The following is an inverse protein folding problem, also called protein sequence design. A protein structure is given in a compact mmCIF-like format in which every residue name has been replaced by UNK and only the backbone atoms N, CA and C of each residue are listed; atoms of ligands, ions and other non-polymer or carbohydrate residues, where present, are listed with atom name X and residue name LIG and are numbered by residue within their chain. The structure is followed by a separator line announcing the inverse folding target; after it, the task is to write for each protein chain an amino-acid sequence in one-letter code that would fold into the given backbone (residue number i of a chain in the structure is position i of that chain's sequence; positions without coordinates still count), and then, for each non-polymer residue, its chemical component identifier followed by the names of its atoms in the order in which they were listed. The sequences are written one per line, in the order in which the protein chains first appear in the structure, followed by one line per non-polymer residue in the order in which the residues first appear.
data_IF_529234586198
#
_entry.id   IF_529234586198
#
_cell.length_a   1.000
_cell.length_b   1.000
_cell.length_c   1.000
_cell.angle_alpha   90.00
_cell.angle_beta   90.00
_cell.angle_gamma   90.00
#
_symmetry.space_group_name_H-M   'P 1'
#
loop_
_entity.id
_entity.type
_entity.pdbx_description
1 polymer ?
#
# COMPACT_ATOMS: atom_id res chain seq x y z
N UNK A 1 -3.68 -8.79 -6.26
CA UNK A 1 -2.80 -7.99 -6.11
C UNK A 1 -1.78 -8.38 -5.71
N UNK A 2 -0.36 -8.43 -5.81
CA UNK A 2 0.66 -8.67 -4.85
C UNK A 2 1.34 -7.70 -4.29
N UNK A 3 2.05 -8.62 -2.60
CA UNK A 3 2.79 -7.48 -1.78
C UNK A 3 4.06 -8.13 -1.40
N UNK A 4 4.58 -7.34 -1.25
CA UNK A 4 6.11 -7.95 -0.44
C UNK A 4 6.31 -8.45 0.88
N UNK A 5 5.24 -7.42 1.31
CA UNK A 5 4.69 -7.76 2.91
C UNK A 5 5.91 -6.93 3.74
N UNK A 6 6.66 -6.31 3.28
CA UNK A 6 7.77 -5.51 3.82
C UNK A 6 8.56 -5.90 4.77
N UNK A 7 9.47 -5.12 5.22
CA UNK A 7 10.70 -5.56 5.96
C UNK A 7 10.57 -6.18 7.60
N UNK A 8 8.50 -5.77 8.01
CA UNK A 8 8.38 -6.66 9.05
C UNK A 8 7.47 -7.77 8.91
N UNK A 9 7.05 -8.44 7.71
CA UNK A 9 6.37 -9.52 7.11
C UNK A 9 6.68 -10.79 8.50
N UNK A 10 7.94 -10.75 9.16
CA UNK A 10 7.60 -11.83 10.24
C UNK A 10 7.80 -11.25 11.36
N UNK A 11 7.85 -10.06 11.89
CA UNK A 11 7.73 -9.83 12.92
C UNK A 11 6.42 -10.09 13.56
N UNK A 12 6.43 -10.36 15.15
CA UNK A 12 5.20 -10.53 15.90
C UNK A 12 4.46 -8.97 16.08
N UNK A 13 3.74 -8.69 16.32
CA UNK A 13 3.07 -7.29 17.09
C UNK A 13 4.44 -6.35 18.13
N UNK A 14 4.49 -7.44 19.12
CA UNK A 14 5.60 -6.83 20.30
C UNK A 14 7.29 -6.15 19.40
N UNK A 15 7.51 -7.29 18.84
CA UNK A 15 8.87 -6.53 17.35
C UNK A 15 8.26 -5.95 17.00
N UNK A 16 6.99 -5.09 16.17
CA UNK A 16 6.77 -4.10 15.22
C UNK A 16 6.64 -2.82 16.68
N UNK A 17 6.36 -3.18 17.73
CA UNK A 17 6.13 -1.65 18.79
C UNK A 17 7.77 -1.00 18.90
N UNK A 18 8.78 -1.67 18.52
CA UNK A 18 9.98 -1.26 18.75
C UNK A 18 10.84 -1.50 17.71
N UNK A 19 10.16 -1.24 16.65
CA UNK A 19 10.90 -0.67 15.31
C UNK A 19 11.16 0.61 14.95
N UNK A 20 12.00 0.73 14.75
CA UNK A 20 12.84 2.34 13.99
C UNK A 20 12.29 2.67 12.59
N UNK A 21 12.40 3.97 12.89
CA UNK A 21 11.80 4.41 10.95
C UNK A 21 13.36 3.51 10.01
N UNK A 22 14.39 3.77 10.53
CA UNK A 22 15.78 3.28 9.55
C UNK A 22 15.04 1.67 9.15
N UNK A 23 14.85 0.92 10.28
CA UNK A 23 14.16 -0.18 9.97
C UNK A 23 13.13 0.00 9.02
N UNK A 24 11.86 0.68 9.14
CA UNK A 24 11.08 0.25 8.18
C UNK A 24 11.23 0.96 6.70
N UNK A 25 12.19 1.79 6.44
CA UNK A 25 12.71 2.35 5.42
C UNK A 25 13.45 1.15 4.32
N UNK A 26 14.16 0.63 5.33
CA UNK A 26 15.18 -0.90 4.79
C UNK A 26 14.59 -1.94 4.07
N UNK A 27 13.89 -1.26 2.70
CA UNK A 27 12.90 -2.53 2.44
C UNK A 27 13.66 -3.75 1.68
N UNK A 28 13.12 -5.08 1.89
CA UNK A 28 14.11 -6.18 1.25
C UNK A 28 14.50 -5.97 -0.29
N UNK A 29 13.29 -5.56 -1.42
CA UNK A 29 13.33 -5.87 -2.34
C UNK A 29 13.77 -4.68 -3.03
N UNK A 30 13.41 -3.42 -3.06
CA UNK A 30 13.36 -2.09 -3.68
C UNK A 30 14.06 -1.62 -2.70
N UNK A 31 15.32 -0.92 -3.48
CA UNK A 31 15.47 1.03 -3.83
C UNK A 31 14.34 2.04 -3.99
N UNK A 32 13.67 2.28 -2.83
CA UNK A 32 12.56 2.92 -2.89
C UNK A 32 12.86 4.59 -1.66
N UNK A 33 11.72 5.20 -2.19
CA UNK A 33 11.96 6.46 -1.58
C UNK A 33 11.06 6.30 0.11
N UNK A 34 11.25 7.10 0.98
CA UNK A 34 11.35 6.96 2.56
C UNK A 34 9.60 6.60 2.46
N UNK A 35 8.47 7.63 2.30
CA UNK A 35 6.91 7.36 1.91
C UNK A 35 6.65 6.07 1.50
N UNK A 36 7.34 5.64 0.64
CA UNK A 36 6.70 4.31 0.02
C UNK A 36 7.37 3.23 0.84
N UNK A 37 8.81 2.80 1.36
CA UNK A 37 8.68 2.52 2.02
C UNK A 37 8.67 2.07 3.05
N UNK A 38 7.64 2.96 4.28
CA UNK A 38 6.66 2.97 5.19
C UNK A 38 5.87 2.22 4.75
N UNK A 39 4.90 2.68 4.11
CA UNK A 39 3.90 2.47 3.22
C UNK A 39 4.02 0.63 2.91
N UNK A 40 5.01 0.23 2.18
CA UNK A 40 5.31 -1.07 1.96
C UNK A 40 5.24 -1.99 3.15
N UNK A 41 5.72 -1.35 4.56
CA UNK A 41 5.93 -1.98 5.75
C UNK A 41 4.62 -2.14 6.59
N UNK A 42 3.66 -1.06 6.34
CA UNK A 42 2.24 -1.10 6.39
C UNK A 42 1.66 -1.69 6.23
N UNK A 43 1.57 -2.13 4.72
CA UNK A 43 1.07 -2.82 4.16
C UNK A 43 -0.07 -1.65 3.14
N UNK A 44 -0.17 -0.32 3.45
CA UNK A 44 -0.93 1.14 2.85
C UNK A 44 -1.02 0.75 1.69
N UNK A 45 0.59 0.53 1.35
CA UNK A 45 0.43 1.04 -0.03
C UNK A 45 -0.39 -0.46 -1.15
N UNK A 46 -0.20 -1.05 -0.74
CA UNK A 46 -1.06 -2.26 -1.08
C UNK A 46 -2.94 -2.17 -0.90
N UNK A 47 -3.07 -1.30 0.13
CA UNK A 47 -4.49 -0.75 0.73
C UNK A 47 -4.80 0.06 -0.24
N UNK A 48 -4.04 1.44 -0.56
CA UNK A 48 -3.96 2.14 -1.96
C UNK A 48 -4.06 1.73 -3.42
N UNK A 49 -3.28 0.37 -3.48
CA UNK A 49 -3.65 -0.35 -4.60
C UNK A 49 -4.44 -0.65 -4.72
N UNK A 50 -5.31 -1.49 -3.90
CA UNK A 50 -6.61 -1.77 -3.78
C UNK A 50 -7.59 -0.59 -4.39
N UNK A 51 -7.67 0.28 -3.72
CA UNK A 51 -8.14 1.57 -4.62
C UNK A 51 -8.16 1.93 -5.72
N UNK A 52 -6.62 2.24 -6.46
CA UNK A 52 -6.69 2.62 -7.68
C UNK A 52 -7.06 1.07 -8.60
N UNK A 53 -6.84 -0.09 -8.35
CA UNK A 53 -7.54 -1.10 -8.79
C UNK A 53 -9.08 -0.99 -9.58
N UNK A 54 -9.45 -0.70 -8.06
CA UNK A 54 -11.35 -1.07 -8.43
C UNK A 54 -11.42 -0.08 -9.24
N UNK A 55 -10.59 1.20 -9.59
CA UNK A 55 -11.52 2.18 -10.52
C UNK A 55 -10.30 2.06 -11.78
N UNK A 56 -9.67 1.64 -11.48
CA UNK A 56 -8.87 1.13 -12.88
C UNK A 56 -9.75 0.04 -13.70
N UNK A 57 -10.17 -0.70 -12.74
CA UNK A 57 -10.45 -2.08 -13.67
C UNK A 57 -12.08 -2.20 -13.94
N UNK A 58 -12.81 -2.92 -14.59
CA UNK A 58 -14.21 -3.23 -14.33
C UNK A 58 -14.72 -3.93 -13.20
N UNK A 59 -13.93 -4.30 -12.24
CA UNK A 59 -13.95 -5.37 -11.03
C UNK A 59 -14.98 -4.88 -9.98
N UNK A 60 -15.53 -5.86 -9.51
CA UNK A 60 -15.77 -4.96 -7.72
C UNK A 60 -14.90 -5.25 -7.42
N UNK A 61 -14.86 -4.62 -5.61
CA UNK A 61 -14.20 -4.46 -4.41
C UNK A 61 -13.83 -5.78 -4.31
N UNK A 62 -14.33 -7.04 -4.44
CA UNK A 62 -14.46 -8.15 -3.32
C UNK A 62 -13.97 -9.01 -4.49
N UNK A 63 -13.76 -8.73 -5.73
CA UNK A 63 -12.84 -9.49 -6.63
C UNK A 63 -11.75 -9.12 -6.71
N UNK A 64 -11.10 -8.07 -5.58
CA UNK A 64 -9.28 -7.63 -5.84
C UNK A 64 -9.00 -8.17 -4.66
N UNK A 65 -8.20 -9.71 -4.60
CA UNK A 65 -7.20 -9.94 -3.75
C UNK A 65 -6.12 -9.29 -3.17
N UNK A 66 -5.85 -9.65 -2.37
CA UNK A 66 -4.00 -9.31 -1.87
C UNK A 66 -3.69 -10.69 -1.42
N UNK A 67 -2.30 -10.36 -1.77
CA UNK A 67 -1.70 -11.79 -1.57
C UNK A 67 -0.33 -11.55 -0.92
N UNK A 68 0.02 -11.78 -0.31
CA UNK A 68 1.98 -11.20 0.14
C UNK A 68 3.00 -12.64 -0.82
N UNK A 69 3.79 -12.18 -1.13
CA UNK A 69 4.54 -12.76 -2.52
C UNK A 69 6.57 -12.23 -2.23
N UNK A 70 6.99 -12.81 -0.84
CA UNK A 70 8.31 -12.50 -0.92
C UNK A 70 9.26 -12.18 -1.63
N UNK A 71 9.50 -12.92 -2.63
CA UNK A 71 10.22 -12.72 -3.86
C UNK A 71 10.12 -11.56 -4.83
N UNK A 72 9.06 -10.88 -4.43
CA UNK A 72 8.50 -9.69 -5.66
C UNK A 72 8.58 -9.64 -7.06
N UNK A 73 8.39 -10.95 -7.25
CA UNK A 73 8.87 -11.70 -8.88
C UNK A 73 7.53 -11.51 -9.83
N UNK A 74 6.38 -12.17 -8.92
CA UNK A 74 5.20 -12.15 -9.80
C UNK A 74 3.92 -10.75 -8.98
N UNK A 75 4.26 -9.91 -10.07
CA UNK A 75 3.59 -8.85 -9.64
C UNK A 75 1.56 -8.54 -9.81
N UNK A 76 1.13 -9.14 -10.52
CA UNK A 76 -0.39 -9.34 -10.65
C UNK A 76 -0.89 -10.78 -11.13
N UNK A 77 -1.62 -11.08 -11.09
CA UNK A 77 -2.54 -12.65 -11.02
C UNK A 77 -4.17 -12.11 -11.26
N UNK A 78 -4.43 -12.86 -12.64
CA UNK A 78 -6.13 -12.48 -13.27
C UNK A 78 -6.23 -13.67 -12.86
N UNK A 79 -7.65 -13.98 -12.48
CA UNK A 79 -8.17 -15.22 -12.12
C UNK A 79 -9.65 -15.20 -13.30
N UNK A 80 -9.84 -16.26 -13.88
CA UNK A 80 -10.99 -16.14 -14.32
C UNK A 80 -11.97 -17.11 -14.33
N UNK A 81 -13.17 -17.00 -14.79
CA UNK A 81 -14.25 -17.98 -14.52
C UNK A 81 -14.34 -19.14 -14.74
N UNK A 82 -12.85 -19.64 -15.52
CA UNK A 82 -12.61 -21.01 -15.44
C UNK A 82 -11.70 -21.81 -14.56
N UNK A 83 -11.07 -21.23 -13.72
CA UNK A 83 -10.24 -21.33 -12.66
C UNK A 83 -8.99 -20.93 -13.43
N UNK A 84 -8.58 -20.50 -14.72
CA UNK A 84 -7.51 -20.75 -14.77
C UNK A 84 -6.86 -19.05 -14.54
N UNK A 85 -5.33 -19.43 -13.89
CA UNK A 85 -4.77 -17.91 -13.59
C UNK A 85 -3.53 -17.67 -14.17
N UNK A 86 -3.77 -16.05 -14.59
CA UNK A 86 -2.82 -15.51 -15.53
C UNK A 86 -1.76 -14.79 -14.43
N UNK A 87 -0.47 -14.96 -14.63
CA UNK A 87 0.63 -13.92 -13.66
C UNK A 87 1.53 -12.99 -14.77
N UNK A 88 1.51 -11.89 -14.28
CA UNK A 88 2.94 -10.86 -14.95
C UNK A 88 4.20 -11.73 -13.69
N UNK A 89 4.82 -12.04 -14.25
CA UNK A 89 6.03 -12.20 -13.58
C UNK A 89 7.58 -10.96 -14.20
N UNK A 90 8.41 -10.92 -13.39
CA UNK A 90 9.58 -9.87 -13.40
C UNK A 90 10.34 -9.75 -12.80
N UNK A 91 12.08 -9.30 -13.14
CA UNK A 91 12.20 -8.46 -12.03
C UNK A 91 11.91 -7.71 -11.06
N UNK A 92 11.96 -7.25 -9.57
CA UNK A 92 11.80 -6.30 -9.31
C UNK A 92 12.74 -5.08 -9.10
N UNK A 93 12.35 -4.15 -11.22
CA UNK A 93 13.07 -3.71 -11.87
C UNK A 93 11.91 -2.52 -12.25
N UNK A 94 12.14 -1.49 -12.20
CA UNK A 94 10.72 0.05 -12.36
C UNK A 94 11.30 -0.47 -14.35
N UNK A 95 12.22 -0.36 -14.56
CA UNK A 95 12.66 0.39 -15.89
C UNK A 95 11.99 -0.83 -16.79
N UNK A 96 11.74 -1.99 -16.38
CA UNK A 96 10.78 -2.72 -17.25
C UNK A 96 9.17 -2.28 -17.70
N UNK A 97 8.54 -1.55 -16.21
CA UNK A 97 7.17 -1.07 -16.56
C UNK A 97 7.38 -0.09 -17.49
N UNK A 98 8.22 1.23 -17.20
CA UNK A 98 8.54 2.40 -17.93
C UNK A 98 8.60 2.13 -18.85
N UNK A 99 9.81 1.24 -19.51
CA UNK A 99 10.05 0.46 -21.03
C UNK A 99 9.15 -0.03 -21.57
N UNK A 100 8.26 -0.86 -20.93
CA UNK A 100 6.64 -1.14 -21.62
C UNK A 100 5.61 0.00 -21.85
N UNK A 101 5.63 1.18 -21.06
CA UNK A 101 4.38 2.15 -21.40
C UNK A 101 5.52 3.31 -22.12
N UNK A 102 6.60 3.51 -22.19
CA UNK A 102 7.18 3.77 -23.52
C UNK A 102 7.33 3.12 -24.82
N UNK A 103 7.43 1.98 -25.14
CA UNK A 103 7.15 1.60 -26.36
C UNK A 103 5.86 0.73 -26.77
N UNK A 104 4.92 0.84 -26.08
CA UNK A 104 3.19 0.61 -26.76
C UNK A 104 3.04 0.83 -27.67
N UNK A 105 2.74 -0.14 -28.59
CA UNK A 105 1.78 -0.93 -27.88
C UNK A 105 3.43 -2.27 -28.37
N UNK A 106 4.35 -1.83 -29.09
CA UNK A 106 5.30 -2.61 -29.21
C UNK A 106 6.23 -3.08 -27.58
N UNK A 107 7.07 -3.81 -27.60
CA UNK A 107 8.49 -4.22 -26.76
C UNK A 107 9.81 -3.79 -26.81
N UNK A 108 10.36 -2.90 -26.42
CA UNK A 108 12.15 -3.03 -26.48
C UNK A 108 12.98 -3.07 -24.93
N UNK A 109 14.45 -3.33 -25.75
CA UNK A 109 15.34 -3.94 -24.64
C UNK A 109 15.28 -2.67 -23.17
N UNK A 110 15.31 -3.40 -22.35
CA UNK A 110 15.62 -2.69 -21.33
C UNK A 110 17.46 -3.36 -20.51
N UNK A 111 17.85 -2.90 -19.58
CA UNK A 111 19.11 -3.27 -18.84
C UNK A 111 18.71 -3.96 -17.58
N UNK A 112 17.87 -4.60 -17.60
CA UNK A 112 17.45 -5.54 -16.19
C UNK A 112 18.01 -6.62 -16.79
N UNK A 113 18.09 -7.49 -15.53
CA UNK A 113 18.44 -8.75 -15.38
C UNK A 113 16.89 -10.04 -15.84
N UNK A 114 17.32 -11.05 -17.04
CA UNK A 114 15.98 -11.41 -17.27
C UNK A 114 15.93 -12.65 -15.78
N UNK A 115 14.89 -12.74 -15.50
CA UNK A 115 14.24 -13.66 -14.42
C UNK A 115 14.37 -14.85 -14.78
N UNK A 116 15.22 -15.82 -14.25
CA UNK A 116 15.49 -17.10 -14.43
C UNK A 116 14.58 -17.91 -13.16
N UNK A 117 13.68 -19.04 -13.60
CA UNK A 117 12.81 -19.47 -12.84
C UNK A 117 12.73 -20.69 -12.57
N UNK A 118 14.39 -21.16 -12.68
CA UNK A 118 15.44 -22.57 -12.38
C UNK A 118 15.56 -22.02 -11.46
N UNK A 119 16.72 -21.21 -11.28
CA UNK A 119 17.41 -20.42 -10.09
C UNK A 119 16.22 -19.92 -9.30
N UNK A 120 15.15 -19.70 -9.57
CA UNK A 120 14.08 -19.15 -8.34
C UNK A 120 13.74 -20.04 -7.72
N UNK A 121 13.16 -21.74 -8.17
CA UNK A 121 12.98 -22.71 -7.70
C UNK A 121 11.62 -22.84 -7.56
N UNK A 122 11.16 -21.76 -6.15
CA UNK A 122 9.64 -21.82 -5.87
C UNK A 122 9.29 -20.33 -5.55
N UNK A 123 8.28 -20.40 -5.19
CA UNK A 123 7.19 -18.78 -5.43
C UNK A 123 6.53 -19.12 -4.35
N UNK A 124 6.59 -18.15 -3.28
CA UNK A 124 5.41 -18.39 -2.37
C UNK A 124 4.50 -17.59 -1.90
N UNK A 125 3.45 -17.59 -1.15
CA UNK A 125 2.65 -16.45 -1.32
C UNK A 125 1.84 -16.82 0.25
N UNK A 126 1.62 -16.07 1.09
CA UNK A 126 0.67 -15.94 1.81
C UNK A 126 -0.29 -14.83 2.22
N UNK A 127 -1.07 -15.55 3.08
CA UNK A 127 -2.31 -14.09 2.83
C UNK A 127 -1.73 -13.54 4.55
N UNK A 128 -2.40 -11.91 3.84
CA UNK A 128 -1.67 -10.57 5.09
C UNK A 128 -2.60 -11.42 6.13
N UNK A 129 -1.87 -10.86 7.23
CA UNK A 129 -2.42 -11.00 8.84
C UNK A 129 -3.09 -9.64 8.89
N UNK A 130 -4.30 -9.88 9.13
CA UNK A 130 -5.47 -7.92 9.49
C UNK A 130 -4.97 -7.57 10.76
N UNK A 131 -4.59 -8.70 11.61
CA UNK A 131 -3.96 -8.14 12.88
C UNK A 131 -2.73 -7.22 13.23
N UNK A 132 -1.50 -7.35 12.53
CA UNK A 132 -0.30 -6.97 12.06
C UNK A 132 -0.49 -5.71 11.34
N UNK A 133 -1.44 -5.83 10.21
CA UNK A 133 -1.32 -5.05 9.02
C UNK A 133 -3.15 -4.61 8.91
N UNK A 134 -3.22 -3.81 10.37
CA UNK A 134 -4.75 -3.25 10.39
C UNK A 134 -5.22 -2.22 8.55
N UNK A 135 -4.03 -1.35 8.30
CA UNK A 135 -3.88 -0.47 6.85
C UNK A 135 -4.65 -1.32 5.78
N UNK A 136 -4.69 -2.52 5.63
CA UNK A 136 -5.64 -2.86 4.45
C UNK A 136 -6.91 -3.48 4.67
N UNK A 137 -7.46 -3.54 5.74
CA UNK A 137 -8.97 -3.26 6.51
C UNK A 137 -9.50 -1.97 6.19
N UNK A 138 -8.72 -0.88 6.90
CA UNK A 138 -8.93 0.49 6.79
C UNK A 138 -9.28 1.32 5.23
N UNK A 139 -7.85 0.52 4.43
CA UNK A 139 -8.41 0.61 2.51
C UNK A 139 -9.79 0.34 2.22
N UNK A 140 -10.42 -0.95 2.56
CA UNK A 140 -10.85 -1.22 2.32
C UNK A 140 -12.73 -0.96 2.85
N UNK A 141 -12.52 -0.33 4.25
CA UNK A 141 -13.25 0.50 4.77
C UNK A 141 -13.64 1.61 3.88
N UNK A 142 -12.79 2.42 3.73
CA UNK A 142 -12.69 3.73 3.09
C UNK A 142 -13.15 3.36 1.58
N UNK A 143 -12.59 2.37 0.72
CA UNK A 143 -13.12 2.09 -0.83
C UNK A 143 -14.77 1.93 -0.53
N UNK A 144 -15.50 1.05 0.53
CA UNK A 144 -16.79 0.63 0.78
C UNK A 144 -17.13 1.62 1.26
N UNK A 145 -17.35 2.59 1.71
CA UNK A 145 -17.64 3.93 2.32
C UNK A 145 -17.92 5.24 0.79
N UNK A 146 -16.64 4.68 0.34
CA UNK A 146 -16.73 5.81 -0.82
C UNK A 146 -16.51 7.47 -0.38
N UNK A 147 -17.08 8.06 -1.50
CA UNK A 147 -17.22 9.60 -0.82
C UNK A 147 -15.95 10.21 -0.63
N UNK A 148 -15.80 10.90 0.13
CA UNK A 148 -14.52 11.60 0.66
C UNK A 148 -13.54 10.38 1.50
N UNK A 149 -14.21 9.38 1.94
CA UNK A 149 -13.09 8.35 2.72
C UNK A 149 -11.97 7.95 2.21
N UNK A 150 -11.56 7.76 0.81
CA UNK A 150 -9.83 7.20 0.12
C UNK A 150 -9.59 8.92 -0.13
N UNK A 151 -9.55 10.22 -0.04
CA UNK A 151 -9.14 11.15 0.05
C UNK A 151 -8.55 11.06 1.14
N UNK A 152 -9.41 11.36 2.53
CA UNK A 152 -8.94 11.19 4.17
C UNK A 152 -8.08 10.25 4.18
N UNK A 153 -8.00 9.12 3.93
CA UNK A 153 -7.35 7.92 4.38
C UNK A 153 -5.93 8.11 3.83
N UNK A 154 -5.98 8.82 2.46
CA UNK A 154 -4.54 8.98 1.93
C UNK A 154 -3.98 10.21 2.58
N UNK A 155 -4.44 11.23 3.15
CA UNK A 155 -4.10 12.26 3.39
C UNK A 155 -4.31 11.82 5.00
N UNK A 156 -4.36 11.50 5.98
CA UNK A 156 -3.93 10.83 7.38
C UNK A 156 -3.19 10.25 7.17
N UNK A 157 -2.42 8.98 6.35
CA UNK A 157 -1.25 8.78 6.06
C UNK A 157 -0.40 9.09 5.73
N UNK A 158 -0.26 10.02 4.69
CA UNK A 158 0.90 10.59 4.75
C UNK A 158 1.62 11.64 6.25
N UNK A 159 0.55 12.20 6.87
CA UNK A 159 0.94 12.95 8.02
C UNK A 159 1.48 11.72 9.09
N UNK A 160 1.21 10.75 9.16
CA UNK A 160 1.67 9.65 10.00
C UNK A 160 2.78 9.06 10.04
N UNK A 161 3.04 9.04 8.42
CA UNK A 161 4.13 8.78 7.49
C UNK A 161 5.09 9.52 7.90
N UNK A 162 4.49 10.25 7.48
CA UNK A 162 5.99 12.07 8.07
C UNK A 162 6.17 11.88 8.94
N UNK A 163 5.33 11.99 10.41
CA UNK A 163 5.41 11.71 12.04
C UNK A 163 6.27 10.53 12.58
N UNK A 164 6.09 9.52 11.72
CA UNK A 164 7.09 8.14 12.22
C UNK A 164 8.52 8.82 12.21
N UNK A 165 9.19 9.35 10.91
CA UNK A 165 10.89 9.77 11.51
C UNK A 165 10.82 10.45 12.38
N UNK A 166 10.23 11.55 12.71
CA UNK A 166 10.40 12.33 13.72
C UNK A 166 9.99 12.52 15.38
N UNK A 167 9.65 10.91 15.29
CA UNK A 167 9.16 10.38 16.53
C UNK A 167 7.93 10.80 17.57
N UNK A 168 6.85 11.27 16.69
CA UNK A 168 5.91 11.87 17.08
C UNK A 168 4.85 10.89 16.54
N UNK A 169 4.22 9.69 15.81
CA UNK A 169 3.82 8.56 16.20
C UNK A 169 4.48 7.11 15.79
N UNK A 170 4.35 6.05 16.60
CA UNK A 170 4.86 4.74 16.45
C UNK A 170 4.57 4.25 15.67
N UNK A 171 5.19 3.10 14.98
CA UNK A 171 5.00 3.07 13.71
C UNK A 171 3.45 2.11 13.80
N UNK A 172 3.05 0.96 14.88
CA UNK A 172 1.43 0.78 14.73
C UNK A 172 0.56 1.77 15.11
N UNK A 173 1.23 3.11 15.40
CA UNK A 173 0.37 4.14 15.61
C UNK A 173 0.06 4.49 13.79
N UNK A 174 0.46 4.30 13.03
CA UNK A 174 0.33 5.17 11.41
C UNK A 174 -0.83 4.68 11.51
N UNK A 175 -1.81 3.36 11.33
CA UNK A 175 -2.56 2.83 10.94
C UNK A 175 -3.71 3.35 12.22
N UNK A 176 -3.49 3.66 13.68
CA UNK A 176 -4.78 4.09 14.64
C UNK A 176 -5.18 5.29 13.91
N UNK A 177 -3.64 6.23 13.73
CA UNK A 177 -4.08 7.43 13.36
C UNK A 177 -5.41 7.95 11.93
N UNK A 178 -4.79 7.14 11.41
CA UNK A 178 -5.93 6.81 10.07
C UNK A 178 -7.31 6.48 10.27
N UNK A 179 -7.56 5.30 11.28
CA UNK A 179 -8.32 4.76 11.47
C UNK A 179 -9.35 5.83 12.30
N UNK A 180 -8.67 6.79 13.33
CA UNK A 180 -9.00 8.24 14.16
C UNK A 180 -9.20 9.09 13.43
N UNK A 181 -8.83 9.27 12.61
CA UNK A 181 -9.49 10.42 10.91
C UNK A 181 -10.57 10.52 10.44
N UNK A 182 -10.63 9.08 9.98
CA UNK A 182 -11.77 8.32 8.89
C UNK A 182 -12.81 8.53 10.08
N UNK A 183 -12.57 8.32 11.28
CA UNK A 183 -13.98 8.30 12.07
C UNK A 183 -14.36 9.60 12.84
N UNK A 184 -13.86 10.75 12.75
CA UNK A 184 -13.77 12.06 12.81
C UNK A 184 -14.09 13.40 11.92
N UNK A 185 -13.81 12.69 10.68
CA UNK A 185 -13.85 13.86 9.69
C UNK A 185 -14.67 12.96 9.13
N UNK A 186 -15.98 13.55 8.47
CA UNK A 186 -17.27 12.75 7.29
C UNK A 186 -17.59 13.65 6.62
N UNK A 187 -16.87 14.81 5.95
CA UNK A 187 -17.58 15.76 4.92
C UNK A 187 -18.61 15.12 3.82
N UNK A 188 -19.54 15.63 2.89
CA UNK A 188 -19.89 15.53 2.16
C UNK A 188 -19.35 14.95 1.02
N UNK A 189 -19.91 13.71 0.04
CA UNK A 189 -19.21 13.33 -1.15
C UNK A 189 -18.59 14.84 -1.68
N UNK A 190 -17.30 14.45 -2.32
CA UNK A 190 -17.00 15.69 -3.07
C UNK A 190 -17.45 15.91 -4.80
N UNK A 191 -17.87 16.85 -5.54
CA UNK A 191 -18.30 16.99 -6.52
C UNK A 191 -17.33 17.58 -7.75
N UNK A 192 -16.19 17.78 -6.69
CA UNK A 192 -15.08 18.43 -7.57
C UNK A 192 -14.17 18.21 -7.28
N UNK A 193 -12.88 18.63 -8.30
CA UNK A 193 -11.39 18.37 -7.78
C UNK A 193 -10.92 19.16 -6.31
N UNK A 194 -11.72 20.90 -6.83
CA UNK A 194 -11.16 21.38 -5.69
C UNK A 194 -11.77 21.14 -4.59
N UNK A 195 -13.38 20.45 -4.10
CA UNK A 195 -13.41 20.21 -3.31
C UNK A 195 -12.65 19.03 -2.49
N UNK A 196 -11.80 17.98 -3.83
CA UNK A 196 -11.24 16.94 -3.13
C UNK A 196 -9.72 17.49 -2.38
N UNK A 197 -9.27 18.60 -2.86
CA UNK A 197 -8.19 19.21 -2.60
C UNK A 197 -8.44 19.70 -1.21
N UNK A 198 -9.49 20.65 -0.51
CA UNK A 198 -10.24 21.35 0.78
C UNK A 198 -10.62 20.03 1.81
N UNK A 199 -11.10 18.63 1.00
CA UNK A 199 -11.16 17.37 2.31
C UNK A 199 -9.88 17.34 2.40
N UNK A 200 -9.06 17.22 1.59
CA UNK A 200 -7.34 16.51 1.60
C UNK A 200 -6.83 17.61 2.85
N UNK A 201 -6.48 18.76 2.56
CA UNK A 201 -6.57 19.89 3.65
C UNK A 201 -6.53 19.78 4.93
N UNK A 202 -8.11 19.24 4.88
CA UNK A 202 -8.53 19.60 6.44
C UNK A 202 -8.67 18.12 7.06
N UNK A 203 -8.20 17.17 6.35
CA UNK A 203 -8.06 16.28 6.88
C UNK A 203 -6.71 16.00 7.29
N UNK A 204 -5.78 16.87 6.74
CA UNK A 204 -4.44 16.27 6.96
C UNK A 204 -4.25 17.25 8.75
N UNK A 205 -5.00 18.61 8.79
CA UNK A 205 -4.93 19.53 9.94
C UNK A 205 -5.38 18.33 10.87
N UNK A 206 -6.68 17.75 10.69
CA UNK A 206 -7.57 16.76 12.10
C UNK A 206 -6.32 15.78 12.36
N UNK A 207 -5.36 15.10 10.93
CA UNK A 207 -4.29 14.27 11.68
C UNK A 207 -3.07 14.57 12.37
N UNK A 208 -3.13 15.57 11.87
CA UNK A 208 -1.48 16.38 12.59
C UNK A 208 -2.00 16.81 13.84
N UNK A 209 -3.54 17.05 14.57
CA UNK A 209 -3.93 17.88 15.55
C UNK A 209 -3.86 16.60 16.26
N UNK A 210 -4.08 15.20 15.67
CA UNK A 210 -3.71 14.04 16.95
C UNK A 210 -2.83 13.43 17.01
N UNK A 211 -2.10 13.43 16.23
CA UNK A 211 -0.58 13.12 16.26
C UNK A 211 -0.07 13.54 17.63
N UNK A 212 0.00 14.13 18.41
CA UNK A 212 0.54 14.96 19.68
C UNK A 212 0.08 13.89 21.16
N UNK A 213 -1.29 13.43 20.48
CA UNK A 213 -2.41 12.81 21.44
C UNK A 213 -2.26 11.29 21.34
N UNK A 214 -2.17 10.55 20.83
CA UNK A 214 -1.82 9.25 20.49
C UNK A 214 -0.70 8.22 21.75
N UNK A 215 -0.05 8.67 21.85
CA UNK A 215 1.32 8.33 22.82
C UNK A 215 0.91 8.80 24.58
N UNK A 216 0.00 9.72 24.48
CA UNK A 216 -0.98 9.81 25.82
C UNK A 216 -1.92 9.06 26.38
#
# INVERSE_FOLDING_TARGET
LTASGGPFRTLSLDQMRAVTPEQAVAHPNWSMGAKISVDSATLMNKGLELIEAFHLFPVGADAIEIVVHPQSVVHSLVEYVDGSVLAQLGPPDMRVPIAYTLAWPERMETPCERLDLVSLGSLDFEAPDPARFPALGLARQALSQGGAKPAILNAANEIGVASFPESRVAFLDIASLVGEVLARYDPPAPASIDEVLEIDREARQVAAALTGKIHA
#
